data_IF_281714311267
#
_entry.id   IF_281714311267
#
_cell.length_a   1.000
_cell.length_b   1.000
_cell.length_c   1.000
_cell.angle_alpha   90.00
_cell.angle_beta   90.00
_cell.angle_gamma   90.00
#
_symmetry.space_group_name_H-M   'P 1'
#
loop_
_entity.id
_entity.type
_entity.pdbx_description
1 polymer ?
#
# COMPACT_ATOMS: atom_id res chain seq x y z
N UNK A 1 -11.44 -15.96 13.44
CA UNK A 1 -10.11 -16.36 12.20
C UNK A 1 -10.09 -17.04 11.32
N UNK A 2 -9.61 -16.16 9.91
CA UNK A 2 -10.02 -16.96 8.54
C UNK A 2 -8.21 -17.59 8.87
N UNK A 3 -8.23 -19.10 8.26
CA UNK A 3 -7.32 -20.06 7.95
C UNK A 3 -7.14 -20.11 6.21
N UNK A 4 -6.38 -19.76 6.05
CA UNK A 4 -6.05 -20.72 4.68
C UNK A 4 -5.15 -21.67 4.30
N UNK A 5 -5.16 -22.58 3.70
CA UNK A 5 -4.12 -23.34 3.25
C UNK A 5 -3.65 -23.51 1.97
N UNK A 6 -2.60 -23.29 1.13
CA UNK A 6 -2.45 -23.85 -0.12
C UNK A 6 -1.65 -24.99 -0.45
N UNK A 7 -2.07 -25.79 -0.95
CA UNK A 7 -1.70 -27.05 -1.35
C UNK A 7 -0.86 -27.15 -2.55
N UNK A 8 -0.17 -27.70 -2.90
CA UNK A 8 0.41 -27.86 -3.88
C UNK A 8 0.99 -26.68 -4.55
N UNK A 9 1.69 -25.92 -3.89
CA UNK A 9 2.43 -24.64 -4.19
C UNK A 9 3.78 -25.44 -5.25
N UNK A 10 3.82 -25.08 -6.42
CA UNK A 10 4.64 -25.10 -7.22
C UNK A 10 5.98 -24.69 -6.19
N UNK A 11 7.27 -25.64 -6.33
CA UNK A 11 8.80 -25.21 -6.23
C UNK A 11 9.06 -23.99 -6.30
N UNK A 12 9.06 -23.68 -7.76
CA UNK A 12 9.62 -22.28 -7.85
C UNK A 12 8.71 -21.28 -7.32
N UNK A 13 7.93 -20.95 -7.10
CA UNK A 13 6.71 -20.01 -6.61
C UNK A 13 7.06 -20.46 -4.77
N UNK A 14 7.10 -21.49 -4.20
CA UNK A 14 7.20 -21.44 -3.00
C UNK A 14 9.05 -21.08 -2.73
N UNK A 15 9.82 -21.23 -3.74
CA UNK A 15 11.15 -20.71 -3.57
C UNK A 15 11.20 -18.62 -3.94
N UNK A 16 10.49 -18.49 -4.73
CA UNK A 16 10.19 -17.35 -5.16
C UNK A 16 9.79 -15.92 -4.01
N UNK A 17 8.71 -16.61 -3.09
CA UNK A 17 7.81 -15.92 -2.04
C UNK A 17 8.86 -15.99 -1.28
N UNK A 18 9.33 -17.22 -0.79
CA UNK A 18 10.62 -16.78 0.69
C UNK A 18 12.01 -15.81 0.00
N UNK A 19 12.35 -15.39 -1.17
CA UNK A 19 13.03 -14.46 -1.48
C UNK A 19 12.43 -13.36 -1.04
N UNK A 20 11.29 -13.08 -1.84
CA UNK A 20 10.53 -12.09 -1.17
C UNK A 20 10.27 -11.41 -0.10
N UNK A 21 9.71 -12.36 0.79
CA UNK A 21 9.61 -12.56 2.44
C UNK A 21 11.31 -11.73 3.24
N UNK A 22 12.21 -12.28 2.45
CA UNK A 22 13.65 -12.30 3.31
C UNK A 22 13.95 -10.78 3.33
N UNK A 23 13.50 -10.36 1.47
CA UNK A 23 13.88 -8.89 0.99
C UNK A 23 12.58 -8.18 1.70
N UNK A 24 11.67 -8.63 2.28
CA UNK A 24 10.86 -7.75 3.20
C UNK A 24 10.54 -7.63 4.15
N UNK A 25 11.66 -8.06 4.93
CA UNK A 25 12.45 -8.51 6.69
C UNK A 25 10.90 -8.82 6.91
N UNK A 26 9.76 -10.05 6.37
CA UNK A 26 8.87 -10.20 6.61
C UNK A 26 8.81 -12.16 6.87
N UNK A 27 8.18 -12.65 7.29
CA UNK A 27 8.23 -14.21 7.81
C UNK A 27 6.99 -14.65 5.87
N UNK A 28 7.17 -15.72 5.45
CA UNK A 28 6.33 -16.26 4.63
C UNK A 28 5.00 -15.83 4.60
N UNK A 29 4.43 -15.93 6.17
CA UNK A 29 2.77 -15.88 6.09
C UNK A 29 2.40 -14.91 6.12
N UNK A 30 3.59 -13.61 6.52
CA UNK A 30 3.67 -11.84 6.67
C UNK A 30 3.31 -11.63 5.00
N UNK A 31 4.41 -12.18 4.23
CA UNK A 31 4.37 -12.16 2.99
C UNK A 31 2.94 -12.40 1.70
N UNK A 32 2.46 -13.62 1.90
CA UNK A 32 1.21 -14.05 1.44
C UNK A 32 0.03 -14.04 2.05
N UNK A 33 0.50 -13.02 3.00
CA UNK A 33 -0.71 -12.22 3.92
C UNK A 33 -0.82 -10.88 3.12
N UNK A 34 0.22 -9.87 3.21
CA UNK A 34 0.10 -8.77 2.02
C UNK A 34 -0.08 -8.86 0.44
N UNK A 35 0.38 -9.88 -0.14
CA UNK A 35 -0.05 -10.50 -1.07
C UNK A 35 -1.43 -10.52 -1.44
N UNK A 36 -2.04 -11.50 -0.57
CA UNK A 36 -3.15 -11.25 -0.83
C UNK A 36 -4.00 -10.04 -0.45
N UNK A 37 -3.52 -8.99 0.68
CA UNK A 37 -3.98 -8.05 0.70
C UNK A 37 -4.11 -7.11 -0.53
N UNK A 38 -2.68 -7.02 -1.28
CA UNK A 38 -2.60 -5.87 -2.51
C UNK A 38 -3.42 -6.49 -3.72
N UNK A 39 -3.75 -7.73 -3.76
CA UNK A 39 -5.07 -8.81 -4.69
C UNK A 39 -6.30 -8.24 -4.16
N UNK A 40 -6.79 -8.70 -3.38
CA UNK A 40 -7.96 -8.00 -2.79
C UNK A 40 -8.01 -6.63 -2.99
N UNK A 41 -7.21 -5.53 -2.72
CA UNK A 41 -7.43 -4.12 -3.28
C UNK A 41 -7.31 -4.18 -4.64
N UNK A 42 -7.02 -4.89 -5.78
CA UNK A 42 -7.30 -5.02 -6.75
C UNK A 42 -9.20 -5.05 -7.56
N UNK A 43 -9.46 -5.74 -6.02
CA UNK A 43 -10.79 -5.96 -6.54
C UNK A 43 -11.56 -4.64 -6.65
N UNK A 44 -12.62 -4.55 -8.01
CA UNK A 44 -13.16 -3.14 -8.52
C UNK A 44 -13.65 -2.66 -7.02
N UNK A 45 -12.89 -1.57 -6.61
CA UNK A 45 -13.30 -0.74 -5.53
C UNK A 45 -14.29 -0.10 -6.17
N UNK A 46 -15.63 0.10 -5.54
CA UNK A 46 -16.04 0.78 -5.58
C UNK A 46 -15.71 2.41 -6.04
N UNK A 47 -15.65 3.13 -7.06
CA UNK A 47 -15.27 4.48 -7.76
C UNK A 47 -15.63 5.58 -6.64
N UNK A 48 -17.12 5.29 -6.36
CA UNK A 48 -17.55 6.34 -4.94
C UNK A 48 -17.17 6.04 -4.25
N UNK A 49 -17.23 5.11 -3.29
CA UNK A 49 -16.70 4.68 -2.16
C UNK A 49 -15.24 4.92 -2.00
N UNK A 50 -14.37 5.19 -2.89
CA UNK A 50 -12.99 5.52 -2.69
C UNK A 50 -12.79 6.82 -3.12
N UNK A 51 -13.79 7.42 -3.93
CA UNK A 51 -14.23 8.97 -3.94
C UNK A 51 -14.64 9.52 -2.67
N UNK A 52 -15.01 8.97 -2.23
CA UNK A 52 -15.55 9.67 -0.82
C UNK A 52 -15.05 9.32 0.73
N UNK A 53 -14.21 8.55 0.22
CA UNK A 53 -13.15 8.23 1.46
C UNK A 53 -11.68 9.96 1.61
N UNK A 54 -11.17 9.34 0.20
CA UNK A 54 -10.32 10.46 -0.40
C UNK A 54 -11.25 11.69 0.09
N UNK A 55 -12.43 12.30 -0.04
CA UNK A 55 -12.83 13.50 -0.22
C UNK A 55 -12.84 13.12 1.38
N UNK A 56 -13.32 12.85 2.40
CA UNK A 56 -13.11 12.65 4.11
C UNK A 56 -11.48 12.97 4.62
N UNK A 57 -10.60 12.12 4.08
CA UNK A 57 -8.99 12.12 4.25
C UNK A 57 -8.67 13.88 4.00
N UNK A 58 -9.10 14.61 2.72
CA UNK A 58 -8.95 15.70 1.98
C UNK A 58 -8.86 16.84 2.80
N UNK A 59 -8.04 16.88 3.90
CA UNK A 59 -7.89 18.10 4.65
C UNK A 59 -6.96 19.49 3.50
N UNK A 60 -7.76 20.59 2.96
CA UNK A 60 -8.12 21.21 2.32
C UNK A 60 -7.60 22.09 3.17
N UNK A 61 -6.34 22.64 2.88
CA UNK A 61 -5.74 23.74 3.68
C UNK A 61 -6.16 25.42 3.35
N UNK A 62 -7.15 25.98 4.20
CA UNK A 62 -7.72 26.81 4.23
C UNK A 62 -6.98 28.24 3.14
N UNK A 63 -5.44 28.00 3.42
CA UNK A 63 -5.00 28.93 3.02
C UNK A 63 -4.18 28.68 1.63
N UNK A 64 -4.86 28.67 0.75
CA UNK A 64 -4.89 29.13 -0.87
C UNK A 64 -4.00 27.33 -1.27
N UNK A 65 -4.58 27.60 -2.98
CA UNK A 65 -3.43 26.43 -3.05
C UNK A 65 -2.17 25.78 -3.23
N UNK A 66 -2.04 24.62 -3.17
CA UNK A 66 -0.36 24.46 -2.74
C UNK A 66 0.09 24.13 -4.36
N UNK A 67 0.89 25.17 -4.49
CA UNK A 67 1.63 26.01 -5.80
C UNK A 67 3.14 25.26 -5.95
N UNK A 68 3.41 24.70 -6.64
CA UNK A 68 5.22 23.84 -7.00
C UNK A 68 5.81 25.09 -6.14
N UNK A 69 6.08 26.24 -6.38
CA UNK A 69 6.58 26.97 -5.64
C UNK A 69 6.46 27.14 -4.42
N UNK A 70 5.03 26.86 -3.74
CA UNK A 70 4.86 27.09 -2.59
C UNK A 70 5.41 25.91 -1.26
N UNK A 71 5.46 24.50 -2.44
CA UNK A 71 5.78 23.34 -1.80
C UNK A 71 7.47 22.95 -1.85
N UNK A 72 8.05 23.75 -2.44
CA UNK A 72 9.40 23.94 -2.76
C UNK A 72 9.88 24.64 -1.83
N UNK A 73 9.07 25.92 -1.33
CA UNK A 73 9.64 26.57 -0.48
C UNK A 73 9.60 26.17 1.01
N UNK A 74 8.87 25.43 1.07
CA UNK A 74 8.29 24.39 2.37
C UNK A 74 9.21 23.37 2.55
N UNK A 75 9.68 22.50 1.39
CA UNK A 75 10.60 21.50 1.40
C UNK A 75 12.17 22.04 1.79
N UNK A 76 12.27 23.22 1.49
CA UNK A 76 13.54 23.88 2.10
C UNK A 76 14.10 24.17 3.26
N UNK A 77 12.97 24.52 3.83
CA UNK A 77 12.64 25.55 4.93
C UNK A 77 12.47 24.29 6.36
N UNK A 78 12.25 23.04 6.22
CA UNK A 78 12.32 21.81 6.81
C UNK A 78 13.47 21.24 6.83
N UNK A 79 14.94 21.26 6.15
CA UNK A 79 16.19 20.96 5.92
C UNK A 79 17.17 21.62 6.75
N UNK A 80 16.89 22.16 7.32
CA UNK A 80 18.03 22.10 8.69
C UNK A 80 18.59 20.84 9.39
#
# INVERSE_FOLDING_TARGET
MATVTIKNIPEPIYRALKLQAARHHRSLNQEVIALLESGSRSMPKDPDAFLAHARQMRITPRNGRLTDAKLNRLKRQGRL
#
